data_IF_075638279752
#
_entry.id   IF_075638279752
#
_cell.length_a   1.000
_cell.length_b   1.000
_cell.length_c   1.000
_cell.angle_alpha   90.00
_cell.angle_beta   90.00
_cell.angle_gamma   90.00
#
_symmetry.space_group_name_H-M   'P 1'
#
loop_
_entity.id
_entity.type
_entity.pdbx_description
1 polymer ?
#
# COMPACT_ATOMS: atom_id res chain seq x y z
N UNK A 1 -37.02 -14.15 3.47
CA UNK A 1 -36.50 -13.46 4.72
C UNK A 1 -37.04 -12.73 5.33
N UNK A 2 -36.91 -11.88 6.75
CA UNK A 2 -37.80 -10.63 6.49
C UNK A 2 -36.41 -10.02 6.44
N UNK A 3 -37.63 -8.33 5.99
CA UNK A 3 -36.24 -7.46 5.89
C UNK A 3 -35.53 -6.79 6.88
N UNK A 4 -35.45 -7.40 7.62
CA UNK A 4 -34.29 -7.39 8.81
C UNK A 4 -33.57 -8.35 9.01
N UNK A 5 -33.14 -9.45 8.09
CA UNK A 5 -31.70 -10.59 7.61
C UNK A 5 -31.48 -9.65 6.67
N UNK A 6 -32.04 -9.06 5.88
CA UNK A 6 -31.54 -8.50 4.66
C UNK A 6 -30.54 -7.11 5.19
N UNK A 7 -30.86 -6.42 5.99
CA UNK A 7 -30.50 -5.46 6.60
C UNK A 7 -28.84 -5.90 7.23
N UNK A 8 -29.72 -6.76 7.93
CA UNK A 8 -28.16 -7.26 9.07
C UNK A 8 -27.04 -8.03 7.64
N UNK A 9 -27.40 -8.64 6.41
CA UNK A 9 -26.50 -9.12 5.96
C UNK A 9 -25.68 -8.22 5.23
N UNK A 10 -26.52 -6.95 4.81
CA UNK A 10 -26.05 -5.76 3.86
C UNK A 10 -25.08 -4.95 4.87
N UNK A 11 -25.87 -5.01 6.66
CA UNK A 11 -24.69 -4.01 7.15
C UNK A 11 -23.28 -4.88 7.59
N UNK A 12 -23.67 -6.64 7.57
CA UNK A 12 -22.32 -7.41 8.12
C UNK A 12 -21.36 -7.06 7.15
N UNK A 13 -21.54 -7.13 5.65
CA UNK A 13 -20.85 -7.05 4.38
C UNK A 13 -19.94 -5.50 4.31
N UNK A 14 -20.77 -4.64 4.97
CA UNK A 14 -20.40 -2.95 4.98
C UNK A 14 -19.35 -3.18 6.19
N UNK A 15 -19.72 -3.75 6.86
CA UNK A 15 -18.67 -3.73 8.12
C UNK A 15 -17.54 -4.39 7.98
N UNK A 16 -17.92 -5.93 7.43
CA UNK A 16 -16.36 -6.67 6.75
C UNK A 16 -15.08 -5.56 5.73
N UNK A 17 -16.07 -4.96 4.72
CA UNK A 17 -15.04 -3.96 4.07
C UNK A 17 -14.68 -2.85 4.75
N UNK A 18 -14.67 -2.29 6.15
CA UNK A 18 -14.37 -1.50 6.45
C UNK A 18 -13.08 -1.71 6.94
N UNK A 19 -12.33 -3.33 7.48
CA UNK A 19 -11.47 -3.92 7.89
C UNK A 19 -10.29 -3.81 6.91
N UNK A 20 -10.62 -3.27 5.56
CA UNK A 20 -9.32 -3.23 4.36
C UNK A 20 -8.85 -1.76 4.62
N UNK A 21 -9.66 -0.51 4.86
CA UNK A 21 -8.82 0.39 4.40
C UNK A 21 -8.57 0.68 6.51
N UNK A 22 -8.72 -0.26 7.36
CA UNK A 22 -8.24 -0.02 8.68
C UNK A 22 -6.85 -0.55 8.53
N UNK A 23 -7.09 -1.56 8.11
CA UNK A 23 -5.59 -2.40 7.88
C UNK A 23 -4.60 -1.63 7.03
N UNK A 24 -4.64 -1.30 6.10
CA UNK A 24 -3.84 -0.23 4.91
C UNK A 24 -3.80 0.63 5.71
N UNK A 25 -4.59 1.23 6.77
CA UNK A 25 -3.98 2.68 7.42
C UNK A 25 -2.78 2.08 8.33
N UNK A 26 -2.96 1.25 9.63
CA UNK A 26 -2.07 0.82 10.20
C UNK A 26 -0.37 0.43 9.49
N UNK A 27 -0.72 -0.40 8.37
CA UNK A 27 0.76 -0.32 7.52
C UNK A 27 1.29 0.83 7.44
N UNK A 28 0.53 1.84 6.74
CA UNK A 28 0.88 3.42 6.13
C UNK A 28 1.42 4.18 7.61
N UNK A 29 1.37 3.50 8.62
CA UNK A 29 1.68 4.23 9.80
C UNK A 29 2.76 3.41 10.53
N UNK A 30 3.06 2.17 10.65
CA UNK A 30 4.29 1.56 10.56
C UNK A 30 4.98 1.30 9.47
N UNK A 31 4.95 2.01 8.29
CA UNK A 31 6.18 2.25 7.55
C UNK A 31 6.41 3.69 7.64
N UNK A 32 5.79 4.52 8.01
CA UNK A 32 6.56 5.96 8.30
C UNK A 32 7.43 5.67 10.08
N UNK A 33 6.76 5.14 11.06
CA UNK A 33 7.46 5.33 11.97
C UNK A 33 8.79 4.30 11.81
N UNK A 34 9.08 3.21 10.97
CA UNK A 34 10.01 3.20 10.62
C UNK A 34 11.29 3.80 9.67
N UNK A 35 10.56 4.36 8.64
CA UNK A 35 11.30 5.44 8.47
C UNK A 35 11.77 6.22 9.19
N UNK A 36 10.77 7.10 9.73
CA UNK A 36 11.48 7.81 10.88
C UNK A 36 12.65 7.32 11.69
N UNK A 37 12.57 6.24 11.93
CA UNK A 37 13.70 6.03 13.20
C UNK A 37 14.90 5.66 12.07
N UNK A 38 14.46 5.06 10.81
CA UNK A 38 16.08 4.56 10.23
C UNK A 38 16.34 6.16 9.57
N UNK A 39 15.41 6.83 9.23
CA UNK A 39 16.52 8.27 8.86
C UNK A 39 16.94 8.98 10.60
N UNK A 40 16.68 8.98 11.40
CA UNK A 40 17.45 9.03 12.69
C UNK A 40 18.24 8.34 13.32
N UNK A 41 18.47 6.89 13.07
CA UNK A 41 20.01 6.20 12.90
C UNK A 41 20.52 6.95 11.96
N UNK A 42 20.26 7.28 10.43
CA UNK A 42 20.78 7.38 9.48
C UNK A 42 21.96 8.93 9.95
N UNK A 43 21.18 9.79 10.99
CA UNK A 43 21.75 11.28 11.11
C UNK A 43 22.39 11.11 12.12
N UNK A 44 22.56 10.06 13.22
CA UNK A 44 23.34 9.70 14.53
C UNK A 44 24.62 9.13 13.67
N UNK A 45 24.20 8.21 13.12
CA UNK A 45 25.35 7.62 12.22
C UNK A 45 26.42 8.98 11.50
N UNK A 46 25.64 9.73 10.66
CA UNK A 46 26.64 10.95 10.22
C UNK A 46 27.43 11.53 10.85
N UNK A 47 26.33 12.32 11.80
CA UNK A 47 26.74 13.06 12.77
C UNK A 47 27.76 12.32 14.19
N UNK A 48 28.49 11.41 14.32
CA UNK A 48 29.20 10.71 14.67
C UNK A 48 30.47 10.78 13.66
N UNK A 49 30.38 11.34 12.68
CA UNK A 49 31.62 11.17 11.34
C UNK A 49 31.65 9.39 11.32
N UNK A 50 30.94 9.09 11.33
CA UNK A 50 30.98 7.83 10.50
C UNK A 50 31.43 6.46 11.34
N UNK A 51 31.60 7.00 13.49
CA UNK A 51 32.35 6.56 14.17
C UNK A 51 31.38 5.44 14.93
N UNK A 52 29.86 5.21 14.73
CA UNK A 52 29.17 4.65 15.53
C UNK A 52 28.83 3.55 14.58
N UNK A 53 29.73 2.85 15.25
CA UNK A 53 29.69 1.27 14.25
C UNK A 53 28.05 0.23 14.58
N UNK A 54 27.34 0.85 15.45
CA UNK A 54 26.44 0.19 16.12
C UNK A 54 25.05 1.19 15.24
N UNK A 55 24.87 2.05 15.25
CA UNK A 55 24.30 2.72 14.61
C UNK A 55 24.63 1.90 12.91
N UNK A 56 25.50 2.04 12.36
CA UNK A 56 25.76 1.81 11.14
C UNK A 56 24.98 0.26 10.84
N UNK A 57 25.60 -0.71 11.98
CA UNK A 57 25.17 -2.12 12.09
C UNK A 57 23.53 -2.18 12.04
N UNK A 58 23.14 -1.37 12.52
CA UNK A 58 21.34 -1.28 12.48
C UNK A 58 20.53 -0.79 11.14
N UNK A 59 21.69 -0.25 10.69
CA UNK A 59 21.35 0.72 9.48
C UNK A 59 21.80 -0.47 8.11
N UNK A 60 22.73 -0.87 8.36
CA UNK A 60 22.90 -2.17 7.36
C UNK A 60 22.00 -3.34 7.40
N UNK A 61 21.38 -4.03 8.52
CA UNK A 61 20.38 -4.55 9.08
C UNK A 61 18.79 -4.13 8.39
N UNK A 62 18.52 -3.17 8.20
CA UNK A 62 17.42 -2.92 8.04
C UNK A 62 17.35 -2.05 6.90
N UNK A 63 18.52 -1.89 5.85
CA UNK A 63 18.65 -1.46 4.60
C UNK A 63 17.63 -2.05 3.88
N UNK A 64 17.52 -3.72 3.72
CA UNK A 64 16.89 -4.19 2.93
C UNK A 64 15.46 -4.47 3.38
N UNK A 65 14.94 -4.07 4.22
CA UNK A 65 13.78 -3.64 4.69
C UNK A 65 12.96 -2.30 3.67
N UNK A 66 13.94 -1.64 4.12
CA UNK A 66 13.67 -0.03 4.50
C UNK A 66 14.12 0.00 2.51
N UNK A 67 14.44 -0.24 1.70
CA UNK A 67 14.90 -0.26 0.15
C UNK A 67 13.57 -0.84 -0.21
N UNK A 68 13.15 -2.41 0.44
CA UNK A 68 11.65 -3.13 0.08
C UNK A 68 10.73 -2.25 0.07
N UNK A 69 10.15 -1.54 0.95
CA UNK A 69 9.17 -0.71 1.66
C UNK A 69 9.28 0.48 1.09
N UNK A 70 10.12 1.29 0.02
CA UNK A 70 9.87 2.45 -0.42
C UNK A 70 9.77 1.74 -2.15
N UNK A 71 9.92 0.58 -2.07
CA UNK A 71 9.75 -0.16 -3.44
C UNK A 71 10.53 1.03 -4.33
N UNK A 72 9.46 1.50 -5.75
CA UNK A 72 9.87 2.36 -6.61
C UNK A 72 10.78 3.75 -5.82
N UNK A 73 9.91 4.36 -5.01
CA UNK A 73 10.31 5.46 -4.71
C UNK A 73 12.08 5.57 -3.82
N UNK A 74 11.85 4.26 -3.82
CA UNK A 74 13.79 4.10 -3.33
C UNK A 74 15.09 3.87 -4.55
N UNK A 75 14.53 4.16 -5.61
CA UNK A 75 14.85 3.98 -6.80
C UNK A 75 15.53 4.79 -7.63
N UNK A 76 16.71 5.25 -8.16
CA UNK A 76 17.10 6.27 -8.99
C UNK A 76 17.10 5.41 -10.87
N UNK A 77 15.72 6.33 -11.27
CA UNK A 77 15.69 5.52 -12.98
C UNK A 77 17.05 5.93 -13.30
N UNK A 78 17.93 7.02 -13.52
CA UNK A 78 18.75 7.37 -14.10
C UNK A 78 20.40 7.78 -12.89
N UNK A 79 20.91 7.11 -12.43
CA UNK A 79 21.94 7.47 -11.28
C UNK A 79 23.29 8.09 -12.14
N UNK A 80 23.55 9.15 -11.74
CA UNK A 80 25.22 9.67 -12.37
C UNK A 80 25.99 9.79 -11.23
N UNK A 81 26.93 8.65 -10.71
CA UNK A 81 27.69 8.91 -9.84
C UNK A 81 28.85 10.42 -9.52
N UNK A 82 28.83 11.10 -8.47
CA UNK A 82 29.49 12.28 -8.76
C UNK A 82 31.38 11.83 -9.06
N UNK A 83 31.24 12.60 -10.08
CA UNK A 83 33.10 12.33 -10.84
C UNK A 83 33.01 11.11 -11.89
N UNK A 84 31.90 10.91 -12.30
CA UNK A 84 31.85 9.39 -13.23
C UNK A 84 30.74 9.82 -14.54
N UNK A 85 31.78 9.11 -15.51
CA UNK A 85 30.79 10.09 -16.79
C UNK A 85 30.14 8.76 -17.34
N UNK A 86 29.13 7.85 -16.36
CA UNK A 86 28.41 6.80 -17.02
C UNK A 86 27.37 7.37 -15.86
N UNK A 87 26.14 6.37 -16.31
CA UNK A 87 25.04 6.26 -15.92
C UNK A 87 24.70 4.95 -15.20
N UNK A 88 23.98 4.68 -14.34
CA UNK A 88 23.59 3.60 -13.74
C UNK A 88 21.96 3.74 -13.58
N UNK A 89 21.68 2.60 -14.08
CA UNK A 89 19.92 2.47 -14.25
C UNK A 89 19.45 1.86 -13.52
N UNK A 90 17.93 1.69 -12.89
CA UNK A 90 17.37 1.62 -11.77
C UNK A 90 17.97 1.05 -10.35
N UNK A 91 19.33 2.53 -9.95
CA UNK A 91 20.04 2.47 -9.15
C UNK A 91 19.14 2.19 -7.23
N UNK A 92 19.36 1.42 -6.61
CA UNK A 92 18.33 1.43 -5.43
C UNK A 92 19.37 2.68 -4.00
N UNK A 93 18.77 3.07 -4.17
CA UNK A 93 19.24 4.50 -3.22
C UNK A 93 20.05 3.62 -1.59
N UNK A 94 19.63 3.25 -0.74
CA UNK A 94 19.62 2.81 0.45
C UNK A 94 20.99 1.54 0.35
N UNK A 95 19.98 0.50 -0.40
CA UNK A 95 20.99 -0.32 -1.11
C UNK A 95 23.02 0.20 -1.04
N UNK A 96 23.00 1.14 -2.09
CA UNK A 96 24.34 1.42 -2.43
C UNK A 96 25.15 2.33 -1.94
N UNK A 97 23.94 3.23 -1.32
CA UNK A 97 24.53 4.35 -1.07
C UNK A 97 24.92 4.59 0.33
N UNK A 98 24.44 3.63 1.14
CA UNK A 98 25.38 3.33 2.91
C UNK A 98 26.59 2.83 2.66
N UNK A 99 26.52 1.67 2.26
CA UNK A 99 28.53 1.47 1.56
C UNK A 99 29.37 2.41 1.68
N UNK A 100 28.86 3.12 0.33
CA UNK A 100 29.73 4.29 -0.03
C UNK A 100 29.52 5.34 1.00
N UNK A 101 29.05 5.30 1.80
CA UNK A 101 28.89 6.65 2.89
C UNK A 101 29.91 6.24 3.95
N UNK A 102 29.62 4.97 4.12
CA UNK A 102 30.81 4.34 4.83
C UNK A 102 32.26 4.68 4.11
N UNK A 103 32.62 3.92 3.65
CA UNK A 103 33.51 4.17 2.43
C UNK A 103 33.82 5.49 2.62
N UNK A 104 33.17 6.62 2.12
CA UNK A 104 33.77 7.89 2.49
C UNK A 104 33.57 8.20 3.34
N UNK A 105 33.49 7.96 4.28
CA UNK A 105 33.81 8.26 5.85
C UNK A 105 34.98 8.12 6.88
N UNK A 106 35.19 6.99 6.44
CA UNK A 106 36.69 5.96 6.90
C UNK A 106 37.91 6.03 5.79
N UNK A 107 37.83 6.60 4.90
CA UNK A 107 38.79 6.77 3.66
C UNK A 107 38.94 8.71 4.03
N UNK A 108 39.93 9.08 4.61
CA UNK A 108 40.75 10.60 4.60
C UNK A 108 41.42 11.21 3.24
N UNK A 109 41.58 10.15 1.95
CA UNK A 109 41.81 10.66 0.76
C UNK A 109 40.53 10.84 0.12
N UNK A 110 39.26 10.38 0.50
CA UNK A 110 37.80 10.94 0.24
C UNK A 110 36.92 12.29 0.34
N UNK A 111 36.71 12.73 -0.62
CA UNK A 111 36.39 13.92 -0.02
C UNK A 111 34.66 14.45 0.78
N UNK A 112 34.59 14.98 1.57
CA UNK A 112 33.75 14.99 2.98
C UNK A 112 32.77 15.68 1.61
N UNK A 113 32.49 16.50 0.83
CA UNK A 113 31.60 16.60 0.04
C UNK A 113 30.86 15.37 -0.71
N UNK A 114 32.11 14.15 -1.15
CA UNK A 114 31.29 13.10 -1.56
C UNK A 114 30.55 12.32 -0.41
N UNK A 115 30.82 12.32 0.67
CA UNK A 115 30.17 12.02 1.78
C UNK A 115 28.79 12.78 2.21
N UNK A 116 29.08 13.68 2.04
CA UNK A 116 27.83 14.80 2.16
C UNK A 116 26.50 14.59 0.75
N UNK A 117 27.29 14.20 -0.48
CA UNK A 117 26.07 13.89 -1.20
C UNK A 117 25.42 12.57 -1.27
N UNK A 118 26.14 11.74 -0.94
CA UNK A 118 25.41 10.24 -0.43
C UNK A 118 24.35 10.54 1.04
N UNK A 119 24.69 11.56 1.61
CA UNK A 119 23.95 11.27 2.79
C UNK A 119 22.59 11.93 2.12
N UNK A 120 22.92 13.67 1.66
CA UNK A 120 21.99 13.97 1.32
C UNK A 120 21.15 13.39 0.33
N UNK A 121 21.59 12.59 -0.82
CA UNK A 121 20.89 11.86 -1.19
C UNK A 121 19.96 10.98 -1.10
N UNK A 122 20.38 10.30 0.15
CA UNK A 122 19.33 8.88 0.92
C UNK A 122 18.32 9.93 1.96
N UNK A 123 18.79 10.75 2.18
CA UNK A 123 18.13 12.00 3.50
C UNK A 123 16.51 12.61 2.64
N UNK A 124 17.12 12.86 1.13
CA UNK A 124 15.89 13.65 0.49
C UNK A 124 14.90 12.11 0.01
N UNK A 125 15.81 11.40 -0.52
CA UNK A 125 14.60 10.40 -1.27
C UNK A 125 13.81 9.65 -0.05
N UNK A 126 14.65 9.12 1.81
CA UNK A 126 13.75 9.18 2.86
C UNK A 126 12.46 10.34 3.19
N UNK A 127 12.80 11.37 2.94
CA UNK A 127 11.91 12.56 2.95
C UNK A 127 10.41 12.56 2.13
N UNK A 128 11.14 12.58 0.22
CA UNK A 128 9.97 12.47 -0.24
C UNK A 128 9.05 11.07 -0.22
N UNK A 129 9.53 9.82 0.52
CA UNK A 129 9.04 8.79 0.75
C UNK A 129 8.01 9.11 1.82
N UNK A 130 8.22 9.36 3.01
CA UNK A 130 7.83 9.90 4.16
C UNK A 130 6.61 10.60 3.90
N UNK A 131 6.64 11.56 3.03
CA UNK A 131 5.47 13.21 2.75
C UNK A 131 4.46 11.90 1.60
N UNK A 132 5.44 10.95 0.34
CA UNK A 132 4.37 9.91 0.16
C UNK A 132 3.33 9.68 0.55
N UNK A 133 3.87 8.68 2.35
CA UNK A 133 3.18 7.95 3.21
C UNK A 133 2.08 8.81 3.07
N UNK A 134 2.36 10.26 4.16
CA UNK A 134 1.25 11.06 4.58
C UNK A 134 0.25 11.53 3.69
N UNK A 135 0.45 11.45 2.43
CA UNK A 135 -0.46 12.00 1.73
C UNK A 135 -1.05 10.50 1.30
N UNK A 136 -0.84 9.52 1.45
CA UNK A 136 -1.66 8.20 1.40
C UNK A 136 -2.23 7.57 2.88
N UNK A 137 -1.88 8.24 3.75
CA UNK A 137 -2.58 8.59 4.89
C UNK A 137 -4.18 9.12 5.05
N UNK A 138 -3.86 10.61 4.59
CA UNK A 138 -4.63 11.67 4.45
C UNK A 138 -5.75 11.01 3.41
N UNK A 139 -5.32 10.55 2.07
CA UNK A 139 -6.58 9.56 1.10
C UNK A 139 -6.92 8.67 1.99
N UNK A 140 -6.39 7.30 2.88
CA UNK A 140 -7.37 6.47 3.56
C UNK A 140 -8.15 7.29 4.31
N UNK A 141 -8.02 8.06 5.30
CA UNK A 141 -9.22 8.83 6.09
C UNK A 141 -10.14 8.73 5.71
N UNK A 142 -10.26 9.73 4.01
CA UNK A 142 -11.69 9.64 3.69
C UNK A 142 -11.90 8.33 3.55
N UNK A 143 -11.24 7.39 3.17
CA UNK A 143 -12.07 5.95 3.19
C UNK A 143 -12.42 5.39 3.91
N UNK A 144 -11.92 5.74 5.01
CA UNK A 144 -12.16 5.55 6.21
C UNK A 144 -13.41 5.71 7.12
N UNK A 145 -14.16 6.77 6.84
CA UNK A 145 -15.35 7.04 7.04
C UNK A 145 -16.67 7.50 5.44
N UNK A 146 -16.36 6.52 4.72
CA UNK A 146 -17.12 6.24 3.56
C UNK A 146 -17.91 4.81 3.59
N UNK A 147 -19.36 5.01 4.17
CA UNK A 147 -19.93 4.18 3.74
C UNK A 147 -19.72 2.79 2.69
N UNK A 148 -20.05 3.60 1.70
CA UNK A 148 -20.44 3.13 0.40
C UNK A 148 -18.95 2.55 -0.18
N UNK A 149 -18.00 2.66 0.26
CA UNK A 149 -16.58 2.67 -0.06
C UNK A 149 -16.40 1.26 0.68
N UNK A 150 -17.13 1.23 2.26
CA UNK A 150 -16.71 0.26 2.55
C UNK A 150 -17.68 -1.21 2.36
N UNK A 151 -19.07 -0.62 1.72
CA UNK A 151 -20.04 -2.04 1.18
C UNK A 151 -19.76 -2.22 -0.16
N UNK A 152 -18.54 -1.46 -0.90
CA UNK A 152 -17.86 -1.97 -2.31
C UNK A 152 -17.31 -2.53 -1.81
N UNK A 153 -16.42 -2.52 -0.68
CA UNK A 153 -15.01 -3.26 -0.26
C UNK A 153 -15.46 -4.44 0.34
N UNK A 154 -16.60 -4.77 0.89
CA UNK A 154 -17.18 -6.14 1.19
C UNK A 154 -17.53 -7.10 0.19
N UNK A 155 -18.54 -6.02 -0.67
CA UNK A 155 -18.58 -7.29 -1.84
C UNK A 155 -18.02 -7.44 -2.46
N UNK A 156 -16.69 -6.88 -2.99
CA UNK A 156 -15.32 -6.94 -3.67
C UNK A 156 -14.44 -8.26 -3.06
N UNK A 157 -14.44 -8.36 -2.10
CA UNK A 157 -13.83 -9.52 -1.27
C UNK A 157 -14.54 -10.48 -0.71
N UNK A 158 -16.18 -10.78 -0.79
CA UNK A 158 -17.14 -11.76 -0.94
C UNK A 158 -17.02 -12.46 -2.37
N UNK A 159 -17.06 -11.90 -3.41
CA UNK A 159 -17.00 -12.08 -4.92
C UNK A 159 -15.09 -12.67 -5.41
N UNK A 160 -14.42 -12.39 -5.06
CA UNK A 160 -13.03 -12.76 -4.31
C UNK A 160 -12.67 -14.18 -3.80
N UNK A 161 -13.82 -14.35 -3.14
CA UNK A 161 -13.44 -15.37 -2.41
C UNK A 161 -13.23 -16.87 -3.32
N UNK A 162 -14.38 -16.66 -4.16
CA UNK A 162 -13.86 -18.24 -5.09
C UNK A 162 -12.59 -18.75 -5.92
N UNK A 163 -11.82 -17.18 -6.40
CA UNK A 163 -10.56 -17.32 -6.81
C UNK A 163 -9.48 -17.41 -5.92
N UNK A 164 -9.74 -17.21 -4.47
CA UNK A 164 -8.97 -17.03 -3.46
C UNK A 164 -9.02 -18.60 -2.96
N UNK A 165 -10.05 -19.49 -3.42
CA UNK A 165 -10.35 -20.82 -2.99
C UNK A 165 -9.54 -21.59 -3.73
N UNK A 166 -9.62 -21.01 -5.31
CA UNK A 166 -8.97 -22.05 -6.65
C UNK A 166 -7.22 -21.92 -5.74
N UNK A 167 -7.28 -20.54 -5.49
CA UNK A 167 -5.38 -20.14 -5.01
C UNK A 167 -5.26 -21.36 -4.23
N UNK A 168 -5.85 -20.80 -3.06
CA UNK A 168 -5.93 -22.27 -1.53
C UNK A 168 -5.61 -23.73 -2.10
N UNK A 169 -6.33 -23.98 -2.64
CA UNK A 169 -6.76 -25.11 -3.20
C UNK A 169 -5.02 -25.59 -4.47
N UNK A 170 -4.19 -24.64 -4.36
CA UNK A 170 -2.97 -24.55 -5.50
C UNK A 170 -3.32 -24.98 -6.89
N UNK A 171 -4.50 -24.75 -7.23
CA UNK A 171 -5.52 -25.27 -8.84
C UNK A 171 -4.45 -23.75 -9.79
N UNK A 172 -4.86 -22.67 -9.01
CA UNK A 172 -4.05 -21.61 -9.68
C UNK A 172 -3.11 -21.10 -8.75
N UNK A 173 -1.77 -20.51 -9.64
CA UNK A 173 -1.52 -19.64 -8.87
C UNK A 173 -1.63 -18.61 -8.07
N UNK A 174 -0.76 -18.15 -7.17
CA UNK A 174 -1.12 -17.02 -6.23
C UNK A 174 -0.92 -15.38 -7.57
N UNK A 175 -0.16 -15.36 -8.36
CA UNK A 175 0.38 -14.32 -9.04
C UNK A 175 -0.70 -13.93 -10.28
N UNK A 176 -1.56 -15.35 -10.24
CA UNK A 176 -2.57 -15.13 -11.75
C UNK A 176 -3.62 -14.90 -10.49
N UNK A 177 -3.91 -15.74 -9.54
CA UNK A 177 -5.21 -15.09 -9.00
C UNK A 177 -5.39 -13.49 -8.54
N UNK A 178 -3.87 -13.32 -7.84
CA UNK A 178 -3.76 -11.54 -7.82
C UNK A 178 -4.19 -10.87 -8.84
N UNK A 179 -3.99 -11.49 -10.04
CA UNK A 179 -4.14 -10.40 -11.26
C UNK A 179 -5.38 -10.50 -11.96
N UNK A 180 -6.32 -11.81 -11.54
CA UNK A 180 -7.31 -11.72 -11.58
C UNK A 180 -8.16 -10.75 -10.69
N UNK A 181 -8.19 -10.78 -9.64
CA UNK A 181 -8.87 -9.82 -8.52
C UNK A 181 -8.51 -8.12 -8.39
N UNK A 182 -7.63 -8.22 -9.19
CA UNK A 182 -6.87 -6.79 -9.43
C UNK A 182 -7.27 -6.32 -10.52
N UNK A 183 -7.74 -7.07 -11.84
CA UNK A 183 -8.06 -6.87 -12.81
C UNK A 183 -9.02 -5.84 -13.39
N UNK A 184 -9.23 -4.71 -13.44
CA UNK A 184 -10.06 -3.47 -14.07
C UNK A 184 -11.76 -4.38 -14.31
N UNK A 185 -11.44 -5.54 -15.24
CA UNK A 185 -12.70 -5.95 -15.43
C UNK A 185 -13.51 -6.76 -13.98
N UNK A 186 -12.52 -6.97 -13.40
CA UNK A 186 -12.97 -7.99 -12.15
C UNK A 186 -13.76 -6.60 -11.31
N UNK A 187 -13.51 -5.20 -11.08
CA UNK A 187 -13.60 -4.40 -10.19
C UNK A 187 -14.66 -3.51 -11.09
N UNK A 188 -14.77 -3.51 -11.92
CA UNK A 188 -16.64 -3.24 -12.97
C UNK A 188 -17.72 -4.07 -12.77
N UNK A 189 -16.92 -5.52 -12.64
CA UNK A 189 -18.29 -6.75 -12.34
C UNK A 189 -18.45 -6.42 -10.90
N UNK A 190 -17.70 -6.45 -10.58
CA UNK A 190 -17.99 -6.25 -8.59
C UNK A 190 -18.83 -4.70 -8.31
N UNK A 191 -18.04 -3.83 -8.84
CA UNK A 191 -19.39 -2.43 -9.08
C UNK A 191 -20.73 -2.55 -9.81
N UNK A 192 -20.95 -3.30 -10.44
CA UNK A 192 -22.41 -3.85 -10.92
C UNK A 192 -22.85 -4.80 -10.10
N UNK A 193 -22.63 -5.40 -9.77
CA UNK A 193 -23.22 -6.87 -8.50
C UNK A 193 -23.09 -6.03 -7.17
N UNK A 194 -22.34 -4.94 -7.00
CA UNK A 194 -22.82 -4.08 -5.82
C UNK A 194 -23.76 -3.16 -6.07
N UNK A 195 -24.20 -2.27 -6.83
CA UNK A 195 -25.18 -1.72 -7.47
C UNK A 195 -26.73 -2.52 -7.45
N UNK A 196 -26.86 -3.86 -8.07
CA UNK A 196 -27.64 -4.55 -7.99
C UNK A 196 -28.09 -4.91 -6.76
N UNK A 197 -27.00 -5.48 -5.82
CA UNK A 197 -26.98 -6.16 -4.19
C UNK A 197 -27.90 -4.68 -3.39
N UNK A 198 -27.62 -3.34 -3.76
CA UNK A 198 -27.74 -2.21 -3.41
C UNK A 198 -29.26 -1.71 -3.63
N UNK A 199 -29.67 -2.01 -4.83
CA UNK A 199 -30.90 -1.45 -5.36
C UNK A 199 -31.95 -2.64 -4.82
N UNK A 200 -31.85 -3.76 -4.48
CA UNK A 200 -32.45 -5.13 -4.18
C UNK A 200 -32.64 -4.74 -3.03
N UNK A 201 -31.49 -4.34 -1.92
CA UNK A 201 -31.44 -4.13 -0.74
C UNK A 201 -32.72 -3.34 -0.62
N UNK A 202 -32.55 -1.96 -0.79
CA UNK A 202 -33.19 -1.08 -1.09
C UNK A 202 -34.85 -1.24 -1.32
N UNK A 203 -35.04 -2.52 -2.53
CA UNK A 203 -36.30 -2.69 -2.76
C UNK A 203 -37.07 -3.24 -1.83
N UNK A 204 -36.33 -4.14 -1.22
CA UNK A 204 -37.00 -5.62 -0.28
C UNK A 204 -37.44 -4.88 1.10
N UNK A 205 -36.61 -3.61 1.48
CA UNK A 205 -36.65 -2.73 2.40
C UNK A 205 -38.41 -2.10 2.48
N UNK A 206 -38.31 -1.16 1.01
CA UNK A 206 -39.24 0.18 0.95
C UNK A 206 -41.02 -1.11 0.57
N UNK A 207 -40.75 -2.13 -0.22
CA UNK A 207 -41.77 -2.91 -0.68
C UNK A 207 -42.10 -4.25 -0.12
N UNK A 208 -40.62 -4.97 1.10
CA UNK A 208 -41.45 -6.47 0.71
C UNK A 208 -41.20 -7.05 -0.95
N UNK A 209 -40.68 -8.06 -0.62
CA UNK A 209 -40.27 -8.81 -1.77
C UNK A 209 -41.82 -9.24 -2.72
N UNK A 210 -42.73 -9.19 -2.29
CA UNK A 210 -44.15 -9.62 -3.10
C UNK A 210 -44.96 -8.46 -4.18
N UNK A 211 -45.06 -7.50 -3.38
CA UNK A 211 -45.46 -6.33 -4.37
C UNK A 211 -44.49 -5.43 -5.79
N UNK A 212 -43.44 -5.90 -5.08
CA UNK A 212 -42.09 -5.45 -6.24
C UNK A 212 -42.35 -6.43 -7.48
N UNK A 213 -42.15 -7.62 -7.12
CA UNK A 213 -42.28 -9.09 -8.65
C UNK A 213 -43.21 -8.22 -8.98
N UNK A 214 -44.89 -8.14 -8.66
CA UNK A 214 -45.75 -7.65 -9.63
C UNK A 214 -45.82 -6.27 -10.34
N UNK A 215 -45.18 -5.54 -9.11
CA UNK A 215 -44.63 -4.11 -10.22
C UNK A 215 -44.13 -3.79 -11.29
N UNK A 216 -42.69 -5.51 -11.32
CA UNK A 216 -42.38 -5.62 -12.34
C UNK A 216 -42.66 -6.32 -13.47
N UNK A 217 -43.61 -7.56 -13.36
CA UNK A 217 -43.92 -7.90 -14.06
C UNK A 217 -45.45 -7.49 -14.58
N UNK A 218 -45.61 -6.32 -14.33
CA UNK A 218 -46.76 -5.33 -14.95
C UNK A 218 -46.14 -4.35 -15.83
N UNK A 219 -44.68 -3.79 -15.48
CA UNK A 219 -43.83 -3.51 -16.20
C UNK A 219 -43.51 -4.12 -17.72
N UNK A 220 -43.15 -5.02 -17.52
CA UNK A 220 -42.34 -6.62 -18.48
C UNK A 220 -43.48 -6.76 -19.20
N UNK A 221 -44.58 -6.73 -19.11
CA UNK A 221 -45.97 -7.06 -19.96
C UNK A 221 -46.42 -6.16 -20.71
#
# INVERSE_FOLDING_TARGET
>A
MSSTNTLLLVLGISLWGLLIPIRKRNKITEHISFSENFLQLLKQYWNSGGRDNEAYSQLLHDSHKMQNIMGGLGVFVHYQPPYRNYMMKNYPVILNMLPELRQTLDDEFLSAQLASNYMNAMQETLIRYMGYLDNQLETNKQELVNPIKWFRNGIREVLSLPIQLLDWLDIINHQKAATAITSKLFKIIAGVVALISFFSAIVTIVTGWKPFIGLVQNIMI
#
